data_IF_606028873142
#
_entry.id   IF_606028873142
#
_cell.length_a   1.000
_cell.length_b   1.000
_cell.length_c   1.000
_cell.angle_alpha   90.00
_cell.angle_beta   90.00
_cell.angle_gamma   90.00
#
_symmetry.space_group_name_H-M   'P 1'
#
loop_
_entity.id
_entity.type
_entity.pdbx_description
1 polymer ?
#
# COMPACT_ATOMS: atom_id res chain seq x y z
N UNK A 1 17.05 -15.11 41.28
CA UNK A 1 16.34 -13.64 40.95
C UNK A 1 17.03 -12.52 39.80
N UNK A 2 18.19 -13.43 38.77
CA UNK A 2 18.74 -12.55 38.44
C UNK A 2 18.37 -10.92 37.98
N UNK A 3 19.15 -10.56 38.52
CA UNK A 3 19.14 -8.73 37.61
C UNK A 3 18.97 -8.57 36.44
N UNK A 4 18.44 -8.59 35.56
CA UNK A 4 18.07 -8.09 34.24
C UNK A 4 18.84 -6.84 34.44
N UNK A 5 19.72 -7.06 33.57
CA UNK A 5 20.72 -5.66 33.19
C UNK A 5 20.10 -4.42 32.61
N UNK A 6 19.78 -3.33 33.19
CA UNK A 6 19.23 -2.23 32.90
C UNK A 6 19.68 -1.70 31.40
N UNK A 7 20.74 -2.89 30.44
CA UNK A 7 21.11 -2.51 29.16
C UNK A 7 20.04 -3.62 28.16
N UNK A 8 19.81 -4.26 29.29
CA UNK A 8 18.73 -5.82 28.16
C UNK A 8 17.34 -5.05 28.13
N UNK A 9 17.29 -4.52 29.29
CA UNK A 9 15.72 -3.97 29.69
C UNK A 9 15.58 -2.58 28.38
N UNK A 10 16.42 -1.85 28.54
CA UNK A 10 16.57 -1.06 27.53
C UNK A 10 16.35 -1.24 25.88
N UNK A 11 17.54 -2.10 25.42
CA UNK A 11 17.25 -3.12 24.04
C UNK A 11 16.22 -4.29 23.97
N UNK A 12 15.40 -4.44 24.78
CA UNK A 12 13.79 -4.56 24.64
C UNK A 12 12.91 -3.78 24.60
N UNK A 13 12.69 -2.52 25.27
CA UNK A 13 12.04 -1.43 25.04
C UNK A 13 12.22 -0.66 23.83
N UNK A 14 13.18 -0.22 23.28
CA UNK A 14 13.63 -0.16 21.75
C UNK A 14 13.19 -0.95 20.63
N UNK A 15 13.30 -2.47 20.86
CA UNK A 15 13.09 -3.26 20.12
C UNK A 15 11.35 -3.10 19.71
N UNK A 16 10.93 -2.99 20.78
CA UNK A 16 9.52 -3.18 21.08
C UNK A 16 8.95 -1.67 20.48
N UNK A 17 9.16 -0.75 20.23
CA UNK A 17 9.59 0.73 19.94
C UNK A 17 9.36 0.80 18.71
N UNK A 18 10.96 0.03 18.01
CA UNK A 18 11.12 0.27 16.85
C UNK A 18 9.99 -0.78 15.95
N UNK A 19 9.51 -2.12 16.55
CA UNK A 19 8.12 -3.03 15.79
C UNK A 19 7.65 -2.12 15.63
N UNK A 20 6.54 -1.80 16.87
CA UNK A 20 5.68 -0.90 16.96
C UNK A 20 5.77 0.08 15.95
N UNK A 21 6.55 1.16 15.75
CA UNK A 21 5.81 2.29 14.65
C UNK A 21 6.74 1.88 13.35
N UNK A 22 7.05 0.59 12.95
CA UNK A 22 7.33 -0.14 11.85
C UNK A 22 5.80 -0.73 11.16
N UNK A 23 4.94 -1.54 12.24
CA UNK A 23 4.01 -1.86 11.85
C UNK A 23 2.43 -0.59 11.90
N UNK A 24 2.33 0.35 12.83
CA UNK A 24 1.82 1.66 12.66
C UNK A 24 2.09 2.18 11.58
N UNK A 25 3.21 2.25 10.67
CA UNK A 25 3.47 3.22 10.04
C UNK A 25 2.67 1.92 8.48
N UNK A 26 2.75 0.92 8.52
CA UNK A 26 2.45 -0.42 7.16
C UNK A 26 0.96 -0.25 7.49
N UNK A 27 -0.28 -0.21 8.80
CA UNK A 27 -1.26 -0.39 9.11
C UNK A 27 -2.57 1.09 9.16
N UNK A 28 -1.56 2.33 9.11
CA UNK A 28 -2.06 3.45 8.94
C UNK A 28 -2.06 3.82 7.87
N UNK A 29 -1.71 2.76 6.71
CA UNK A 29 -2.11 3.27 5.51
C UNK A 29 -3.43 3.62 5.36
N UNK A 30 -3.94 4.11 5.78
CA UNK A 30 -5.73 4.96 5.48
C UNK A 30 -5.92 4.90 4.32
N UNK A 31 -6.92 4.51 3.61
CA UNK A 31 -7.24 4.51 2.21
C UNK A 31 -7.15 6.12 1.96
N UNK A 32 -6.28 6.31 1.24
CA UNK A 32 -6.37 7.63 0.78
C UNK A 32 -7.90 8.35 -0.06
N UNK A 33 -8.68 9.24 0.61
CA UNK A 33 -9.77 9.27 -0.16
C UNK A 33 -9.53 11.05 -0.57
N UNK A 34 -10.00 11.63 -1.86
CA UNK A 34 -9.72 13.25 -2.36
C UNK A 34 -10.49 13.81 -0.97
N UNK A 35 -9.76 14.96 -0.72
CA UNK A 35 -9.99 15.65 0.20
C UNK A 35 -11.48 16.88 -0.01
N UNK A 36 -11.24 16.65 -1.39
CA UNK A 36 -12.14 17.31 -2.18
C UNK A 36 -13.68 16.79 -2.75
N UNK A 37 -14.93 17.04 -2.82
CA UNK A 37 -15.96 15.86 -3.19
C UNK A 37 -16.11 16.14 -4.42
N UNK A 38 -15.70 17.21 -5.05
CA UNK A 38 -15.99 17.54 -6.90
C UNK A 38 -14.48 17.83 -7.19
N UNK A 39 -14.27 17.68 -8.30
CA UNK A 39 -13.03 17.18 -9.29
C UNK A 39 -13.62 17.95 -10.58
N UNK A 40 -13.01 19.22 -11.70
CA UNK A 40 -12.67 19.98 -12.91
C UNK A 40 -12.47 18.54 -13.36
N UNK A 41 -13.38 18.27 -14.82
CA UNK A 41 -12.88 17.79 -15.97
C UNK A 41 -12.02 18.20 -16.40
N UNK A 42 -10.97 17.31 -17.05
CA UNK A 42 -9.96 17.87 -17.76
C UNK A 42 -10.06 18.37 -18.97
N UNK A 43 -11.12 17.67 -19.90
CA UNK A 43 -11.34 18.11 -21.14
C UNK A 43 -12.21 19.22 -20.86
N UNK A 44 -13.77 19.19 -21.12
CA UNK A 44 -15.02 19.95 -20.64
C UNK A 44 -14.71 21.43 -19.47
N UNK A 45 -13.71 21.20 -18.94
CA UNK A 45 -13.85 21.78 -17.16
C UNK A 45 -15.06 22.30 -16.60
N UNK A 46 -15.76 20.99 -17.02
CA UNK A 46 -17.03 20.96 -15.86
C UNK A 46 -16.60 20.49 -14.64
N UNK A 47 -17.36 21.28 -13.29
CA UNK A 47 -17.38 20.52 -11.62
C UNK A 47 -18.15 19.75 -11.82
N UNK A 48 -17.65 18.12 -11.48
CA UNK A 48 -18.37 16.89 -11.46
C UNK A 48 -18.26 16.18 -10.15
N UNK A 49 -18.97 15.32 -9.64
CA UNK A 49 -18.72 14.93 -8.17
C UNK A 49 -17.23 13.91 -8.14
N UNK A 50 -16.49 13.84 -7.41
CA UNK A 50 -15.85 12.03 -7.65
C UNK A 50 -16.81 10.98 -7.84
N UNK A 51 -16.63 10.28 -8.66
CA UNK A 51 -17.10 8.64 -8.52
C UNK A 51 -15.92 7.74 -8.34
N UNK A 52 -16.06 6.44 -7.99
CA UNK A 52 -15.53 5.56 -7.55
C UNK A 52 -14.74 5.66 -8.59
N UNK A 53 -14.98 5.49 -10.05
CA UNK A 53 -13.58 5.66 -11.21
C UNK A 53 -12.82 6.57 -10.90
N UNK A 54 -13.17 7.61 -10.53
CA UNK A 54 -12.16 9.07 -10.40
C UNK A 54 -11.22 8.65 -8.95
N UNK A 55 -12.13 8.13 -8.32
CA UNK A 55 -11.45 8.04 -6.90
C UNK A 55 -10.39 6.96 -6.95
N UNK A 56 -10.79 6.11 -7.62
CA UNK A 56 -10.23 4.74 -7.91
C UNK A 56 -8.11 5.42 -8.91
N UNK A 57 -8.88 6.10 -9.64
CA UNK A 57 -7.60 7.02 -10.51
C UNK A 57 -6.74 7.71 -9.90
N UNK A 58 -7.62 9.11 -8.98
CA UNK A 58 -6.60 9.37 -8.07
C UNK A 58 -5.78 9.04 -7.26
N UNK A 59 -6.19 7.78 -6.25
CA UNK A 59 -5.51 7.23 -5.53
C UNK A 59 -3.81 6.49 -6.28
N UNK A 60 -4.55 5.87 -7.27
CA UNK A 60 -2.79 5.37 -8.41
C UNK A 60 -2.71 6.43 -8.57
N UNK A 61 -2.75 7.95 -8.61
CA UNK A 61 -1.65 9.48 -8.56
C UNK A 61 -2.00 9.81 -9.99
N UNK A 62 -3.57 9.12 -10.87
CA UNK A 62 -3.74 10.14 -12.20
C UNK A 62 -4.00 11.81 -11.84
N UNK A 63 -3.38 12.25 -12.67
CA UNK A 63 -3.93 14.14 -12.57
C UNK A 63 -4.71 14.03 -14.04
N UNK A 64 -5.28 13.44 -14.67
CA UNK A 64 -5.95 13.61 -15.34
C UNK A 64 -7.64 13.17 -15.24
N UNK A 65 -8.56 13.57 -14.81
CA UNK A 65 -9.89 12.72 -14.57
C UNK A 65 -10.96 13.48 -15.21
N UNK A 66 -11.51 12.75 -15.87
CA UNK A 66 -12.86 12.75 -16.94
C UNK A 66 -14.04 12.77 -16.50
N UNK A 67 -15.23 13.48 -17.14
CA UNK A 67 -16.65 13.35 -16.49
C UNK A 67 -16.93 11.97 -17.22
N UNK A 68 -18.06 11.63 -17.17
CA UNK A 68 -18.85 10.39 -17.68
C UNK A 68 -18.82 10.75 -19.13
N UNK A 69 -19.31 11.57 -19.31
CA UNK A 69 -19.40 12.15 -21.40
C UNK A 69 -17.65 12.38 -21.75
N UNK A 70 -17.14 12.74 -21.17
CA UNK A 70 -15.86 12.79 -21.69
C UNK A 70 -15.27 11.53 -21.81
N UNK A 71 -14.89 10.81 -21.19
CA UNK A 71 -14.40 9.45 -20.27
C UNK A 71 -15.11 7.93 -21.76
N UNK A 72 -16.72 8.71 -21.53
CA UNK A 72 -17.29 7.94 -22.91
C UNK A 72 -16.43 7.58 -24.45
N UNK A 73 -16.54 9.51 -24.71
CA UNK A 73 -15.54 10.02 -25.69
C UNK A 73 -14.34 9.06 -25.73
N UNK A 74 -13.65 8.98 -24.83
CA UNK A 74 -12.01 8.97 -24.88
C UNK A 74 -12.14 7.42 -25.49
N UNK A 75 -12.49 6.62 -24.51
CA UNK A 75 -12.97 5.21 -24.57
C UNK A 75 -13.39 4.63 -26.46
N UNK A 76 -14.11 5.40 -27.11
CA UNK A 76 -14.30 5.47 -28.62
C UNK A 76 -13.02 5.57 -29.17
N UNK A 77 -12.29 7.02 -29.06
CA UNK A 77 -11.21 7.32 -29.68
C UNK A 77 -10.16 6.38 -29.09
N UNK A 78 -9.92 5.69 -28.50
CA UNK A 78 -9.12 4.97 -27.61
C UNK A 78 -9.48 3.34 -27.21
N UNK A 79 -10.23 2.65 -28.17
CA UNK A 79 -10.07 0.95 -28.11
C UNK A 79 -9.36 0.56 -27.82
N UNK A 80 -9.69 -0.36 -26.48
CA UNK A 80 -8.91 -0.92 -25.77
C UNK A 80 -7.78 -2.27 -26.53
N UNK A 81 -6.37 -2.23 -26.50
CA UNK A 81 -5.70 -3.02 -27.31
C UNK A 81 -6.87 -4.62 -27.19
N UNK A 82 -7.14 -4.77 -28.72
CA UNK A 82 -7.69 -5.99 -28.95
C UNK A 82 -6.85 -7.20 -28.51
N UNK A 83 -6.78 -7.22 -26.86
CA UNK A 83 -5.85 -8.27 -26.83
C UNK A 83 -6.72 -9.45 -27.17
N UNK A 84 -6.34 -10.70 -27.58
CA UNK A 84 -6.84 -11.65 -27.99
C UNK A 84 -7.55 -12.14 -26.90
N UNK A 85 -8.28 -12.80 -26.47
CA UNK A 85 -9.08 -13.32 -25.21
C UNK A 85 -8.09 -14.53 -25.58
N UNK A 86 -6.88 -14.23 -24.13
CA UNK A 86 -6.11 -15.41 -23.88
C UNK A 86 -7.14 -16.02 -22.65
N UNK A 87 -6.95 -17.62 -23.02
CA UNK A 87 -8.35 -18.39 -22.07
C UNK A 87 -8.23 -18.03 -20.67
N UNK A 88 -8.98 -17.85 -19.70
CA UNK A 88 -9.39 -16.93 -18.73
C UNK A 88 -8.73 -18.35 -17.84
N UNK A 89 -7.59 -19.20 -17.54
CA UNK A 89 -6.88 -19.50 -17.12
C UNK A 89 -5.92 -18.87 -16.01
N UNK A 90 -5.38 -17.72 -16.13
CA UNK A 90 -4.28 -17.19 -15.60
C UNK A 90 -5.10 -15.80 -15.07
N UNK A 91 -6.26 -15.88 -13.99
CA UNK A 91 -6.16 -14.96 -12.61
C UNK A 91 -5.14 -15.08 -12.09
N UNK A 92 -3.72 -14.84 -12.37
CA UNK A 92 -2.46 -14.54 -11.43
C UNK A 92 -3.45 -13.60 -10.60
N UNK A 93 -3.71 -13.45 -8.96
CA UNK A 93 -3.94 -12.58 -8.33
C UNK A 93 -2.25 -12.41 -8.21
N UNK A 94 -2.10 -10.66 -8.47
CA UNK A 94 -0.78 -9.98 -8.55
C UNK A 94 -0.37 -9.87 -7.15
N UNK A 95 0.36 -10.92 -6.72
CA UNK A 95 1.34 -11.52 -5.60
C UNK A 95 2.04 -10.11 -5.57
N UNK A 96 1.25 -9.82 -4.52
CA UNK A 96 2.24 -8.73 -3.87
C UNK A 96 3.43 -9.20 -3.16
N UNK A 97 4.83 -9.46 -4.09
CA UNK A 97 5.46 -9.76 -3.62
C UNK A 97 6.21 -9.23 -1.78
N UNK A 98 5.96 -9.75 -1.05
CA UNK A 98 6.06 -9.60 0.40
C UNK A 98 6.96 -9.59 0.85
N UNK A 99 7.85 -9.01 0.41
CA UNK A 99 9.86 -8.86 0.88
C UNK A 99 9.64 -8.48 2.45
N UNK A 100 8.08 -7.61 2.90
CA UNK A 100 7.78 -7.93 4.23
C UNK A 100 7.84 -8.76 5.21
N UNK A 101 7.55 -10.06 4.77
CA UNK A 101 7.55 -11.45 5.24
C UNK A 101 9.28 -12.28 5.98
N UNK A 102 10.01 -11.48 4.98
CA UNK A 102 11.43 -12.05 4.86
C UNK A 102 12.04 -10.90 5.96
N UNK A 103 11.93 -9.53 6.14
CA UNK A 103 12.43 -8.97 7.21
C UNK A 103 11.64 -8.80 8.52
N UNK A 104 10.46 -9.51 9.04
CA UNK A 104 9.67 -10.02 10.28
C UNK A 104 10.49 -11.09 10.58
N UNK A 105 11.22 -12.25 9.43
CA UNK A 105 11.79 -13.20 10.42
C UNK A 105 13.04 -13.37 10.46
N UNK A 106 13.77 -12.06 9.46
CA UNK A 106 15.28 -11.61 9.84
C UNK A 106 15.43 -11.19 10.89
N UNK A 107 14.30 -9.97 11.57
CA UNK A 107 14.28 -9.27 12.43
C UNK A 107 14.35 -10.72 13.79
N UNK A 108 12.99 -11.88 13.79
CA UNK A 108 13.15 -12.38 14.85
C UNK A 108 14.24 -13.33 14.78
N UNK A 109 14.97 -13.58 14.09
CA UNK A 109 16.40 -14.50 13.53
C UNK A 109 17.31 -13.87 14.66
N UNK A 110 17.52 -12.12 14.48
CA UNK A 110 18.56 -11.25 15.24
C UNK A 110 18.28 -11.07 16.51
N UNK A 111 16.55 -11.08 16.86
CA UNK A 111 16.62 -11.22 18.51
C UNK A 111 17.13 -12.24 19.08
N UNK A 112 16.48 -13.87 18.62
CA UNK A 112 16.55 -15.45 19.01
C UNK A 112 17.81 -15.31 19.10
N UNK A 113 18.88 -14.88 17.92
CA UNK A 113 20.37 -14.76 17.85
C UNK A 113 20.98 -14.08 19.23
N UNK A 114 20.55 -13.06 19.54
CA UNK A 114 21.24 -12.14 20.42
C UNK A 114 20.82 -12.55 21.73
N UNK A 115 19.61 -13.37 22.00
CA UNK A 115 19.22 -14.15 23.38
C UNK A 115 19.98 -15.57 23.76
N UNK A 116 20.07 -16.03 22.45
CA UNK A 116 21.07 -17.71 22.53
C UNK A 116 22.75 -17.30 22.96
N UNK A 117 22.92 -16.04 22.78
CA UNK A 117 24.28 -15.45 23.03
C UNK A 117 24.52 -14.66 23.88
N UNK A 118 23.29 -14.29 24.89
CA UNK A 118 23.10 -14.23 26.27
C UNK A 118 23.41 -15.41 27.10
N UNK A 119 23.23 -16.50 26.88
CA UNK A 119 22.67 -17.93 27.55
C UNK A 119 24.08 -18.82 27.59
N UNK A 120 25.34 -18.40 26.53
CA UNK A 120 27.01 -19.21 26.65
C UNK A 120 27.64 -18.38 26.91
#
# INVERSE_FOLDING_TARGET
MDSLSTKDVVGVILGIIVLGTIVFALTNSSPRSPKERFFNCWRCKALTPHTQRTIDAWRIGKTRLFCGACHAKWLQTHPAPITPLRPTSEYRPRRRSSKAGGLVVLAAVVVIGLLARSCS
#
